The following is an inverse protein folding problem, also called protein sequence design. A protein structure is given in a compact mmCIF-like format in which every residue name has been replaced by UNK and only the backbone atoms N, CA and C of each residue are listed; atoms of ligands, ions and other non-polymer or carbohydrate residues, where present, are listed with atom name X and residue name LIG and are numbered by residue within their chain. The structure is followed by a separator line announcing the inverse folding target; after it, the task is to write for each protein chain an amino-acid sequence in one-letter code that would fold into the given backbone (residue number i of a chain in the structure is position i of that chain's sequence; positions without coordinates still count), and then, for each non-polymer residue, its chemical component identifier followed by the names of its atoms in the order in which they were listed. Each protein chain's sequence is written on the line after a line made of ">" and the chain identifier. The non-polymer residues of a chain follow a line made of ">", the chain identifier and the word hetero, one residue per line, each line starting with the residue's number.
data_IF_232644566780
#
_entry.id   IF_232644566780
#
_cell.length_a   1.000
_cell.length_b   1.000
_cell.length_c   1.000
_cell.angle_alpha   90.00
_cell.angle_beta   90.00
_cell.angle_gamma   90.00
#
_symmetry.space_group_name_H-M   'P 1'
#
loop_
_entity.id
_entity.type
_entity.pdbx_description
1 polymer ?
#
# COMPACT_ATOMS: atom_id res chain seq x y z
N UNK A 1 13.25 10.46 16.90
CA UNK A 1 13.72 11.38 15.82
C UNK A 1 13.05 10.23 14.74
N UNK A 2 12.54 11.32 13.37
CA UNK A 2 11.81 10.77 12.21
C UNK A 2 12.85 11.15 11.31
N UNK A 3 12.69 10.64 10.03
CA UNK A 3 13.23 10.91 8.88
C UNK A 3 12.40 10.66 7.41
N UNK A 4 12.23 11.60 6.51
CA UNK A 4 11.81 12.16 6.11
C UNK A 4 12.43 11.95 4.71
N UNK A 5 12.28 11.04 3.57
CA UNK A 5 12.72 11.63 2.08
C UNK A 5 11.38 11.27 1.07
N UNK A 6 11.75 12.93 -0.07
CA UNK A 6 10.89 12.51 -1.01
C UNK A 6 11.47 11.96 -2.11
N UNK A 7 10.46 11.50 -3.23
CA UNK A 7 10.74 10.39 -3.99
C UNK A 7 10.23 10.88 -5.26
N UNK A 8 10.72 11.48 -6.11
CA UNK A 8 10.70 12.22 -7.18
C UNK A 8 11.06 11.05 -8.36
N UNK A 9 9.95 10.27 -8.64
CA UNK A 9 9.09 9.83 -10.12
C UNK A 9 8.94 10.05 -11.64
N UNK A 10 9.52 10.56 -12.22
CA UNK A 10 9.29 11.28 -13.68
C UNK A 10 8.69 10.11 -14.51
N UNK A 11 7.46 10.02 -15.19
CA UNK A 11 7.29 8.83 -16.02
C UNK A 11 6.46 9.71 -17.31
N UNK A 12 6.66 8.88 -18.39
CA UNK A 12 6.34 8.92 -19.75
C UNK A 12 4.61 9.32 -20.09
N UNK A 13 3.93 9.67 -18.81
CA UNK A 13 2.46 9.36 -19.19
C UNK A 13 1.77 10.62 -18.39
N UNK A 14 0.54 10.54 -18.77
CA UNK A 14 0.03 11.74 -18.56
C UNK A 14 -0.70 11.47 -17.30
N UNK A 15 -1.42 12.51 -15.82
CA UNK A 15 -1.35 12.51 -14.86
C UNK A 15 -2.75 11.63 -14.84
N UNK A 16 -3.61 11.64 -15.97
CA UNK A 16 -4.81 11.34 -16.00
C UNK A 16 -4.44 9.53 -16.55
N UNK A 17 -3.58 9.31 -17.24
CA UNK A 17 -3.51 7.68 -17.89
C UNK A 17 -2.56 7.33 -16.34
N UNK A 18 -2.15 7.90 -15.42
CA UNK A 18 -1.30 7.70 -14.30
C UNK A 18 -2.40 6.72 -13.13
N UNK A 19 -3.63 7.47 -12.88
CA UNK A 19 -4.82 7.28 -12.50
C UNK A 19 -5.52 5.88 -12.56
N UNK A 20 -5.60 5.51 -13.97
CA UNK A 20 -5.73 4.22 -14.05
C UNK A 20 -4.82 3.23 -14.29
N UNK A 21 -3.28 3.58 -14.56
CA UNK A 21 -1.97 2.68 -14.66
C UNK A 21 -1.43 2.41 -12.80
N UNK A 22 -1.98 2.91 -12.45
CA UNK A 22 -1.84 2.81 -10.59
C UNK A 22 -2.23 1.80 -10.68
N UNK A 23 -3.48 2.31 -10.39
CA UNK A 23 -4.48 1.14 -9.97
C UNK A 23 -4.85 -0.52 -10.28
N UNK A 24 -4.29 -0.69 -11.67
CA UNK A 24 -4.19 -1.53 -12.52
C UNK A 24 -2.86 -2.04 -11.90
N UNK A 25 -1.60 -1.84 -11.58
CA UNK A 25 -0.49 -2.18 -11.25
C UNK A 25 -0.30 -2.64 -9.71
N UNK A 26 -1.11 -1.98 -8.97
CA UNK A 26 -1.22 -1.95 -7.66
C UNK A 26 -1.49 -3.21 -6.86
N UNK A 27 -2.89 -3.69 -8.12
CA UNK A 27 -3.79 -4.72 -7.71
C UNK A 27 -3.03 -6.09 -8.83
N UNK A 28 -2.36 -5.91 -9.63
CA UNK A 28 -1.19 -7.38 -10.02
C UNK A 28 -0.11 -7.14 -9.62
N UNK A 29 0.00 -6.30 -8.92
CA UNK A 29 1.65 -6.47 -7.87
C UNK A 29 0.87 -7.04 -6.65
N UNK A 30 0.14 -6.67 -6.09
CA UNK A 30 -0.61 -7.19 -5.00
C UNK A 30 -1.30 -9.06 -5.40
N UNK A 31 -1.32 -9.14 -6.30
CA UNK A 31 -1.69 -10.57 -6.65
C UNK A 31 -0.15 -11.64 -6.75
N UNK A 32 0.71 -11.25 -7.58
CA UNK A 32 2.14 -11.39 -7.44
C UNK A 32 2.70 -11.42 -6.23
N UNK A 33 2.42 -10.71 -5.07
CA UNK A 33 3.04 -11.05 -4.10
C UNK A 33 1.95 -11.52 -2.92
N UNK A 34 0.84 -12.20 -3.60
CA UNK A 34 0.01 -12.95 -2.32
C UNK A 34 0.28 -14.62 -3.08
N UNK A 35 0.42 -15.32 -1.87
CA UNK A 35 0.93 -16.57 -1.96
C UNK A 35 1.58 -17.63 -0.46
N UNK A 36 0.95 -18.82 -0.67
CA UNK A 36 1.49 -19.73 0.34
C UNK A 36 1.36 -19.46 2.20
N UNK A 37 0.11 -18.22 1.92
CA UNK A 37 -0.45 -17.72 3.13
C UNK A 37 0.35 -16.39 3.51
N UNK A 38 1.17 -16.09 3.31
CA UNK A 38 1.50 -14.49 2.51
C UNK A 38 1.39 -13.79 2.32
N UNK A 39 1.38 -12.30 2.11
CA UNK A 39 0.79 -11.22 1.17
C UNK A 39 0.09 -9.88 1.35
N UNK A 40 -0.81 -9.77 0.96
CA UNK A 40 -1.17 -8.55 0.79
C UNK A 40 -2.75 -9.14 0.72
N UNK A 41 -3.46 -8.81 2.16
CA UNK A 41 -5.32 -9.29 2.51
C UNK A 41 -5.94 -7.55 2.02
N UNK A 42 -7.09 -7.30 1.51
CA UNK A 42 -7.81 -6.52 1.31
C UNK A 42 -9.31 -6.39 2.41
N UNK A 43 -8.81 -5.84 3.48
CA UNK A 43 -10.12 -6.24 4.31
C UNK A 43 -11.44 -4.83 3.77
N UNK A 44 -10.75 -3.33 3.50
CA UNK A 44 -11.45 -2.47 3.04
C UNK A 44 -11.16 -1.47 1.80
N UNK A 45 -12.19 -1.69 0.77
CA UNK A 45 -12.00 -0.74 -0.78
C UNK A 45 -13.16 -0.24 -1.09
N UNK A 46 -13.15 0.42 -0.35
CA UNK A 46 -15.06 1.93 -0.39
C UNK A 46 -14.50 3.53 -0.22
N UNK A 47 -15.89 4.28 -1.41
CA UNK A 47 -15.44 4.86 -1.22
C UNK A 47 -15.77 6.18 -0.05
N UNK A 48 -14.62 7.22 0.21
CA UNK A 48 -14.98 8.23 0.74
C UNK A 48 -15.00 9.31 0.83
N UNK A 49 -15.80 10.22 1.62
CA UNK A 49 -16.10 11.80 1.58
C UNK A 49 -15.82 11.91 2.70
N UNK A 50 -14.65 13.20 2.81
CA UNK A 50 -14.38 13.76 4.25
C UNK A 50 -14.37 15.08 4.16
N UNK A 51 -14.98 16.03 4.48
CA UNK A 51 -14.24 17.34 5.61
C UNK A 51 -14.57 18.37 3.52
N UNK A 52 -14.77 17.79 2.53
CA UNK A 52 -15.05 18.49 0.93
C UNK A 52 -14.15 17.29 0.02
N UNK A 53 -13.28 16.39 0.30
CA UNK A 53 -12.63 15.74 0.11
C UNK A 53 -13.42 14.15 -0.02
N UNK A 54 -13.19 13.89 -1.49
CA UNK A 54 -13.32 12.77 -1.94
C UNK A 54 -12.69 11.64 -2.69
N UNK A 55 -12.86 10.29 -2.41
CA UNK A 55 -11.79 9.27 -3.25
C UNK A 55 -11.95 8.30 -2.85
N UNK A 56 -11.31 7.36 -3.02
CA UNK A 56 -11.19 5.79 -2.42
C UNK A 56 -10.43 5.22 -1.30
N UNK A 57 -10.91 4.77 0.13
CA UNK A 57 -10.10 4.39 1.04
C UNK A 57 -9.71 2.96 1.11
N UNK A 58 -8.91 2.74 1.60
CA UNK A 58 -8.19 1.21 1.45
C UNK A 58 -7.86 0.65 2.50
N UNK A 59 -8.09 -0.16 3.17
CA UNK A 59 -7.38 -0.79 4.51
C UNK A 59 -6.77 -2.32 4.06
N UNK A 60 -5.78 -2.52 4.13
CA UNK A 60 -5.07 -3.97 3.60
C UNK A 60 -3.80 -4.32 4.59
N UNK A 61 -3.95 -5.32 5.05
CA UNK A 61 -2.62 -5.58 5.89
C UNK A 61 -2.18 -6.81 4.99
N UNK A 62 -0.54 -6.01 5.41
CA UNK A 62 0.56 -7.33 4.72
C UNK A 62 1.12 -8.42 5.30
N UNK A 63 1.46 -9.26 5.13
CA UNK A 63 1.81 -10.93 6.37
C UNK A 63 3.27 -10.65 5.22
N UNK A 64 4.20 -10.62 6.20
CA UNK A 64 5.49 -10.21 5.91
C UNK A 64 6.60 -11.27 6.41
N UNK A 65 5.95 -12.52 7.11
CA UNK A 65 6.39 -13.18 8.13
C UNK A 65 7.96 -14.16 7.07
N UNK A 66 7.64 -14.55 5.79
CA UNK A 66 8.97 -15.06 4.83
C UNK A 66 9.42 -13.92 4.37
N UNK A 67 8.93 -13.05 4.17
CA UNK A 67 9.33 -11.97 3.20
C UNK A 67 10.40 -10.49 3.71
N UNK A 68 10.59 -10.83 4.82
CA UNK A 68 11.84 -9.76 5.70
C UNK A 68 13.30 -10.24 5.42
N UNK A 69 14.38 -9.92 5.79
CA UNK A 69 15.43 -10.45 6.06
C UNK A 69 15.68 -10.79 7.53
N UNK A 70 16.72 -11.71 7.77
CA UNK A 70 16.19 -12.37 8.66
C UNK A 70 16.92 -12.30 10.26
N UNK A 71 17.75 -11.13 9.83
CA UNK A 71 17.88 -9.93 11.56
C UNK A 71 16.48 -9.58 11.49
N UNK A 72 15.72 -8.83 10.97
CA UNK A 72 14.01 -8.58 11.15
C UNK A 72 13.51 -9.30 12.08
N UNK A 73 13.77 -10.77 11.52
CA UNK A 73 13.05 -11.85 12.02
C UNK A 73 13.39 -12.08 13.30
N UNK A 74 14.54 -12.16 13.35
CA UNK A 74 15.15 -12.76 14.88
C UNK A 74 14.42 -11.79 16.03
N UNK A 75 14.49 -10.52 15.80
CA UNK A 75 14.09 -9.20 16.62
C UNK A 75 12.32 -9.20 16.78
N UNK A 76 11.98 -10.00 16.08
CA UNK A 76 10.13 -9.93 15.75
C UNK A 76 9.29 -10.95 16.42
N UNK A 77 8.51 -10.60 17.08
CA UNK A 77 8.13 -12.01 17.99
C UNK A 77 6.82 -12.59 16.85
N UNK A 78 7.30 -14.10 16.99
CA UNK A 78 5.97 -14.69 16.15
C UNK A 78 4.77 -13.87 15.71
N UNK A 79 4.48 -13.78 14.68
CA UNK A 79 3.30 -13.18 14.61
C UNK A 79 3.22 -11.66 14.03
N UNK A 80 4.23 -10.96 14.72
CA UNK A 80 4.54 -9.80 14.79
C UNK A 80 4.71 -9.15 13.31
N UNK A 81 4.89 -9.83 12.31
CA UNK A 81 5.02 -9.02 11.18
C UNK A 81 4.25 -8.83 10.10
N UNK A 82 3.03 -7.66 10.93
CA UNK A 82 1.74 -7.53 10.40
C UNK A 82 1.71 -6.74 10.20
N UNK A 83 1.96 -5.86 8.55
CA UNK A 83 2.14 -4.29 8.73
C UNK A 83 0.37 -3.65 8.52
N UNK A 84 -0.40 -3.05 9.00
CA UNK A 84 -1.23 -2.53 8.24
C UNK A 84 -0.77 -1.09 7.23
N UNK A 85 -1.93 -1.47 5.90
CA UNK A 85 -1.99 -0.48 4.91
C UNK A 85 -3.24 0.69 5.32
N UNK A 86 -2.81 1.79 5.51
CA UNK A 86 -4.61 2.59 5.10
C UNK A 86 -4.40 3.84 4.15
N UNK A 87 -5.18 4.09 3.26
CA UNK A 87 -4.78 4.44 1.92
C UNK A 87 -6.09 5.84 1.91
N UNK A 88 -5.52 6.85 1.73
CA UNK A 88 -6.53 7.78 1.15
C UNK A 88 -6.75 7.77 -0.02
N UNK A 89 -7.02 7.97 -1.40
CA UNK A 89 -6.91 8.11 -2.41
C UNK A 89 -7.83 9.26 -2.80
N UNK A 90 -7.45 10.48 -2.61
CA UNK A 90 -7.88 11.27 -3.53
C UNK A 90 -7.67 12.34 -4.77
N UNK A 91 -7.49 10.87 -5.06
CA UNK A 91 -6.52 11.66 -6.65
C UNK A 91 -6.72 13.24 -7.31
N UNK A 92 -5.65 14.08 -7.90
CA UNK A 92 -4.14 13.19 -7.65
C UNK A 92 -3.23 13.17 -6.77
N UNK A 93 -3.73 13.99 -5.32
CA UNK A 93 -3.25 13.87 -3.85
C UNK A 93 -3.61 12.20 -3.63
N UNK A 94 -2.76 11.36 -2.88
CA UNK A 94 -2.67 10.06 -2.08
C UNK A 94 -1.75 10.32 -0.77
N UNK A 95 -2.97 9.78 0.25
CA UNK A 95 -2.23 9.98 1.50
C UNK A 95 -2.12 8.71 2.33
N UNK A 96 -1.12 7.52 2.44
CA UNK A 96 -1.27 6.50 3.01
C UNK A 96 -0.20 6.24 4.57
N UNK A 97 -0.74 5.71 5.18
CA UNK A 97 -0.43 5.28 6.58
C UNK A 97 -0.43 3.82 6.81
#
# INVERSE_FOLDING_TARGET
>A
MVLIKEFRVVLPCSVEEYQVGQLFSVAEASKNNTGGGEGIEVLKNEPYEREGERGQFTHKIYHLQSKVPGFIKMFAPEGSLVVHERAWNAYPYCRTE
#
